data_IF_250675660559
#
_entry.id   IF_250675660559
#
_cell.length_a   1.000
_cell.length_b   1.000
_cell.length_c   1.000
_cell.angle_alpha   90.00
_cell.angle_beta   90.00
_cell.angle_gamma   90.00
#
_symmetry.space_group_name_H-M   'P 1'
#
loop_
_entity.id
_entity.type
_entity.pdbx_description
1 polymer ?
#
# COMPACT_ATOMS: atom_id res chain seq x y z
N UNK A 1 -39.00 -21.36 -27.87
CA UNK A 1 -38.14 -20.68 -29.54
C UNK A 1 -37.00 -21.67 -29.08
N UNK A 2 -36.23 -22.31 -29.48
CA UNK A 2 -34.74 -23.42 -29.45
C UNK A 2 -34.10 -22.37 -29.82
N UNK A 3 -33.00 -22.09 -28.90
CA UNK A 3 -31.94 -21.28 -29.29
C UNK A 3 -30.94 -21.89 -29.61
N UNK A 4 -30.47 -21.06 -31.09
CA UNK A 4 -29.34 -22.13 -32.45
C UNK A 4 -28.51 -21.95 -31.48
N UNK A 5 -27.56 -23.61 -31.83
CA UNK A 5 -26.49 -23.81 -30.77
C UNK A 5 -25.48 -22.81 -30.82
N UNK A 6 -24.87 -21.91 -31.62
CA UNK A 6 -24.22 -20.42 -31.89
C UNK A 6 -24.29 -19.54 -30.98
N UNK A 7 -25.72 -19.32 -30.50
CA UNK A 7 -25.90 -18.36 -29.70
C UNK A 7 -25.97 -18.89 -27.76
N UNK A 8 -25.83 -20.01 -27.89
CA UNK A 8 -25.60 -20.65 -26.18
C UNK A 8 -24.04 -20.41 -26.34
N UNK A 9 -23.09 -21.05 -27.08
CA UNK A 9 -21.53 -20.85 -27.16
C UNK A 9 -21.37 -19.49 -26.68
N UNK A 10 -21.79 -18.66 -27.53
CA UNK A 10 -21.36 -17.10 -27.04
C UNK A 10 -21.72 -16.14 -25.84
N UNK A 11 -23.17 -16.97 -25.50
CA UNK A 11 -23.63 -16.52 -24.08
C UNK A 11 -23.15 -17.14 -22.87
N UNK A 12 -22.08 -18.04 -22.90
CA UNK A 12 -20.96 -19.22 -22.38
C UNK A 12 -19.54 -18.34 -22.36
N UNK A 13 -19.35 -18.24 -23.18
CA UNK A 13 -18.03 -17.34 -23.18
C UNK A 13 -18.29 -15.97 -22.46
N UNK A 14 -19.09 -15.55 -23.11
CA UNK A 14 -19.35 -13.38 -22.01
C UNK A 14 -19.72 -13.97 -20.50
N UNK A 15 -20.06 -15.13 -20.18
CA UNK A 15 -20.16 -15.62 -18.86
C UNK A 15 -18.94 -15.91 -17.87
N UNK A 16 -17.78 -16.56 -18.69
CA UNK A 16 -16.79 -17.10 -18.89
C UNK A 16 -15.46 -15.83 -18.65
N UNK A 17 -15.96 -15.15 -19.34
CA UNK A 17 -14.92 -13.81 -19.92
C UNK A 17 -15.07 -12.68 -18.54
N UNK A 18 -16.31 -12.55 -17.92
CA UNK A 18 -16.71 -11.89 -16.70
C UNK A 18 -16.55 -12.81 -15.72
N UNK A 19 -16.65 -14.02 -15.49
CA UNK A 19 -16.11 -14.29 -14.43
C UNK A 19 -14.21 -14.26 -14.42
N UNK A 20 -14.12 -14.37 -15.48
CA UNK A 20 -12.28 -14.20 -15.40
C UNK A 20 -11.69 -12.72 -15.09
N UNK A 21 -12.42 -12.02 -14.96
CA UNK A 21 -12.80 -10.34 -14.71
C UNK A 21 -12.58 -9.96 -13.30
N UNK A 22 -13.84 -10.52 -12.71
CA UNK A 22 -14.08 -11.28 -11.15
C UNK A 22 -12.71 -11.46 -10.57
N UNK A 23 -12.23 -13.18 -11.20
CA UNK A 23 -11.24 -13.40 -10.14
C UNK A 23 -9.84 -12.42 -10.58
N UNK A 24 -9.47 -12.05 -11.16
CA UNK A 24 -8.48 -11.43 -11.66
C UNK A 24 -8.82 -10.31 -10.48
N UNK A 25 -9.78 -9.21 -10.44
CA UNK A 25 -10.19 -8.54 -9.51
C UNK A 25 -9.83 -8.77 -7.84
N UNK A 26 -10.20 -9.96 -7.16
CA UNK A 26 -9.75 -10.93 -6.21
C UNK A 26 -8.40 -10.51 -6.15
N UNK A 27 -7.66 -11.57 -7.50
CA UNK A 27 -5.95 -11.46 -7.43
C UNK A 27 -5.42 -10.25 -7.22
N UNK A 28 -5.93 -9.30 -8.23
CA UNK A 28 -4.98 -7.87 -7.92
C UNK A 28 -5.42 -7.35 -6.24
N UNK A 29 -6.33 -7.26 -5.30
CA UNK A 29 -7.08 -7.40 -4.10
C UNK A 29 -5.93 -7.84 -3.09
N UNK A 30 -5.97 -9.33 -2.90
CA UNK A 30 -4.98 -9.96 -2.32
C UNK A 30 -3.62 -10.01 -2.46
N UNK A 31 -3.19 -9.94 -3.36
CA UNK A 31 -2.01 -9.15 -3.93
C UNK A 31 -1.38 -8.02 -3.19
N UNK A 32 -2.41 -6.81 -3.49
CA UNK A 32 -2.22 -5.65 -2.41
C UNK A 32 -2.07 -5.84 -1.08
N UNK A 33 -3.44 -6.63 -0.23
CA UNK A 33 -3.54 -6.77 1.02
C UNK A 33 -2.19 -7.57 1.56
N UNK A 34 -1.58 -8.44 0.63
CA UNK A 34 -0.17 -9.40 1.24
C UNK A 34 0.93 -8.09 0.65
N UNK A 35 0.83 -7.39 -0.03
CA UNK A 35 2.23 -6.80 0.28
C UNK A 35 2.12 -5.35 1.39
N UNK A 36 0.90 -5.25 1.60
CA UNK A 36 0.80 -3.79 2.98
C UNK A 36 0.67 -5.00 4.41
N UNK A 37 0.28 -6.47 4.24
CA UNK A 37 0.87 -7.17 5.18
C UNK A 37 2.38 -7.43 5.72
N UNK A 38 2.99 -7.65 4.66
CA UNK A 38 4.41 -7.63 4.44
C UNK A 38 5.09 -6.67 5.18
N UNK A 39 4.68 -4.97 4.37
CA UNK A 39 4.82 -3.64 5.00
C UNK A 39 4.61 -3.16 6.29
N UNK A 40 3.96 -3.89 7.10
CA UNK A 40 3.21 -4.13 8.00
C UNK A 40 4.38 -4.53 8.97
N UNK A 41 4.83 -5.94 8.70
CA UNK A 41 5.59 -6.32 9.64
C UNK A 41 6.93 -6.29 9.35
N UNK A 42 7.55 -5.21 8.29
CA UNK A 42 8.44 -5.14 7.81
C UNK A 42 8.73 -4.08 9.26
N UNK A 43 7.75 -3.48 9.93
CA UNK A 43 8.19 -2.61 10.78
C UNK A 43 8.08 -0.88 10.38
N UNK A 44 7.72 -1.24 9.12
CA UNK A 44 7.70 0.51 8.33
C UNK A 44 6.29 1.19 8.32
N UNK A 45 5.69 0.79 9.03
CA UNK A 45 4.88 1.35 9.11
C UNK A 45 4.32 2.15 10.10
N UNK A 46 3.58 3.15 10.18
CA UNK A 46 3.56 4.70 10.91
C UNK A 46 2.25 4.86 10.82
N UNK A 47 1.91 6.11 12.44
CA UNK A 47 0.63 6.50 12.43
C UNK A 47 0.14 6.90 10.95
N UNK A 48 0.72 7.92 10.55
CA UNK A 48 -0.29 8.36 9.22
C UNK A 48 -0.27 7.22 7.61
N UNK A 49 0.23 6.06 7.92
CA UNK A 49 0.12 4.94 7.01
C UNK A 49 -1.16 4.04 7.78
N UNK A 50 -1.26 4.20 8.67
CA UNK A 50 -1.98 3.25 9.77
C UNK A 50 -3.72 3.63 9.17
N UNK A 51 -3.97 4.89 8.95
CA UNK A 51 -5.20 5.22 8.00
C UNK A 51 -5.56 4.78 6.52
N UNK A 52 -3.96 4.94 6.06
CA UNK A 52 -3.94 3.99 4.60
C UNK A 52 -4.44 2.66 4.65
N UNK A 53 -3.68 2.32 5.37
CA UNK A 53 -3.58 0.78 5.68
C UNK A 53 -5.00 0.24 6.37
N UNK A 54 -5.34 0.64 6.90
CA UNK A 54 -6.76 0.18 7.46
C UNK A 54 -7.67 0.95 6.15
N UNK A 55 -7.82 1.45 5.57
CA UNK A 55 -8.58 1.89 4.28
C UNK A 55 -8.25 1.05 3.15
N UNK A 56 -6.66 0.20 3.19
CA UNK A 56 -6.38 -0.48 1.90
C UNK A 56 -6.69 -2.03 2.18
N UNK A 57 -6.85 -2.42 3.67
CA UNK A 57 -7.30 -3.62 3.83
C UNK A 57 -8.61 -3.73 3.97
N UNK A 58 -9.80 -2.75 4.44
CA UNK A 58 -11.17 -2.74 3.98
C UNK A 58 -11.45 -2.52 2.54
N UNK A 59 -10.91 -1.99 1.88
CA UNK A 59 -10.86 -2.00 0.26
C UNK A 59 -10.37 -3.51 -0.57
N UNK A 60 -9.22 -4.30 0.14
CA UNK A 60 -9.23 -5.64 0.08
C UNK A 60 -10.18 -6.80 0.16
N UNK A 61 -10.57 -6.59 1.54
CA UNK A 61 -11.59 -7.27 1.97
C UNK A 61 -12.43 -7.15 1.08
N UNK A 62 -13.12 -5.85 0.95
CA UNK A 62 -14.83 -5.24 0.24
C UNK A 62 -14.25 -5.90 -1.30
N UNK A 63 -13.56 -5.95 -1.69
CA UNK A 63 -13.64 -6.39 -3.25
C UNK A 63 -13.50 -8.16 -3.38
N UNK A 64 -12.88 -8.49 -2.06
CA UNK A 64 -13.07 -10.11 -2.05
C UNK A 64 -14.43 -10.25 -1.95
N UNK A 65 -14.94 -9.53 -1.21
CA UNK A 65 -16.80 -9.89 -0.88
C UNK A 65 -17.01 -9.39 -2.15
N UNK A 66 -17.22 -8.67 -3.18
CA UNK A 66 -17.22 -8.66 -4.50
C UNK A 66 -17.35 -9.33 -5.35
N UNK A 67 -16.09 -10.03 -5.34
CA UNK A 67 -15.65 -11.07 -5.94
C UNK A 67 -16.21 -12.05 -5.80
N UNK A 68 -16.34 -12.64 -3.77
CA UNK A 68 -17.11 -13.94 -3.88
C UNK A 68 -18.22 -14.51 -4.42
N UNK A 69 -19.28 -13.06 -4.42
CA UNK A 69 -20.86 -12.71 -4.23
C UNK A 69 -20.74 -13.07 -5.68
N UNK A 70 -19.81 -12.32 -6.69
CA UNK A 70 -20.05 -12.50 -8.11
C UNK A 70 -19.69 -14.37 -8.66
N UNK A 71 -19.02 -14.64 -8.17
CA UNK A 71 -18.92 -15.78 -8.35
C UNK A 71 -19.91 -16.97 -8.02
N UNK A 72 -20.18 -17.00 -6.74
CA UNK A 72 -21.42 -17.92 -6.24
C UNK A 72 -22.70 -17.29 -6.79
N UNK A 73 -22.84 -16.23 -7.52
CA UNK A 73 -23.95 -15.56 -8.38
C UNK A 73 -23.68 -16.26 -9.86
N UNK A 74 -22.23 -16.31 -10.25
CA UNK A 74 -22.37 -16.61 -11.54
C UNK A 74 -22.27 -18.41 -11.76
N UNK A 75 -21.74 -18.91 -11.06
CA UNK A 75 -22.26 -20.60 -10.79
C UNK A 75 -23.06 -21.03 -10.51
N UNK A 76 -24.13 -20.27 -9.67
CA UNK A 76 -25.27 -20.38 -9.41
C UNK A 76 -26.07 -20.75 -11.00
N UNK A 77 -26.03 -19.29 -11.76
CA UNK A 77 -26.57 -19.46 -12.98
C UNK A 77 -26.21 -20.63 -13.51
N UNK A 78 -24.82 -20.93 -13.93
CA UNK A 78 -24.36 -22.21 -14.66
C UNK A 78 -25.15 -22.86 -14.68
N UNK A 79 -24.77 -23.88 -12.68
CA UNK A 79 -25.80 -24.85 -12.68
C UNK A 79 -27.03 -25.30 -12.98
N UNK A 80 -27.99 -23.67 -12.48
CA UNK A 80 -29.24 -23.94 -12.95
C UNK A 80 -29.19 -23.69 -14.77
N UNK A 81 -28.41 -23.26 -15.48
CA UNK A 81 -28.66 -23.59 -17.17
C UNK A 81 -28.26 -24.94 -17.54
N UNK A 82 -27.65 -25.30 -16.43
CA UNK A 82 -27.21 -27.22 -16.47
C UNK A 82 -28.13 -27.85 -15.84
N UNK A 83 -28.82 -27.62 -15.46
CA UNK A 83 -30.34 -28.59 -14.73
C UNK A 83 -30.54 -29.59 -15.26
N UNK A 84 -30.78 -29.78 -16.04
CA UNK A 84 -31.42 -31.12 -17.35
C UNK A 84 -30.05 -32.03 -17.42
N UNK A 85 -29.29 -31.79 -17.26
CA UNK A 85 -27.92 -32.36 -17.63
C UNK A 85 -27.60 -33.12 -16.75
N UNK A 86 -28.06 -32.40 -15.08
CA UNK A 86 -27.55 -32.80 -13.71
C UNK A 86 -28.74 -33.63 -13.74
N UNK A 87 -29.83 -33.27 -13.70
CA UNK A 87 -31.08 -34.60 -13.67
C UNK A 87 -31.17 -35.69 -14.28
N UNK A 88 -30.72 -35.48 -15.65
CA UNK A 88 -29.98 -36.93 -16.36
C UNK A 88 -29.55 -37.89 -15.66
N UNK A 89 -28.21 -36.82 -15.17
CA UNK A 89 -27.01 -37.88 -14.26
C UNK A 89 -27.89 -38.68 -13.41
N UNK A 90 -28.25 -37.93 -12.24
CA UNK A 90 -29.23 -38.23 -10.91
C UNK A 90 -30.13 -39.50 -11.48
N UNK A 91 -30.87 -39.45 -12.52
CA UNK A 91 -31.52 -40.41 -12.96
C UNK A 91 -31.24 -41.67 -13.39
N UNK A 92 -29.85 -41.72 -13.75
CA UNK A 92 -29.14 -42.71 -14.50
C UNK A 92 -27.85 -43.37 -13.54
N UNK A 93 -28.26 -42.99 -12.18
CA UNK A 93 -28.09 -43.28 -10.63
C UNK A 93 -26.62 -42.18 -10.19
N UNK A 94 -26.47 -41.30 -10.55
CA UNK A 94 -25.04 -40.45 -10.43
C UNK A 94 -25.61 -40.27 -8.74
N UNK A 95 -24.64 -40.42 -8.00
CA UNK A 95 -24.80 -40.05 -6.55
C UNK A 95 -24.59 -38.60 -6.59
N UNK A 96 -25.11 -37.71 -5.09
CA UNK A 96 -24.71 -36.30 -5.19
C UNK A 96 -23.30 -35.96 -5.00
N UNK A 97 -22.41 -37.13 -4.59
CA UNK A 97 -21.01 -36.84 -4.68
C UNK A 97 -20.57 -36.65 -6.04
N UNK A 98 -20.73 -37.56 -6.92
CA UNK A 98 -20.51 -36.99 -8.61
C UNK A 98 -20.57 -35.90 -9.06
N UNK A 99 -21.96 -35.50 -8.31
CA UNK A 99 -22.23 -34.31 -8.96
C UNK A 99 -21.42 -32.64 -8.40
N UNK A 100 -21.31 -33.01 -6.90
CA UNK A 100 -20.64 -32.07 -6.49
C UNK A 100 -18.87 -31.97 -6.72
N UNK A 101 -18.52 -33.23 -6.87
CA UNK A 101 -16.95 -33.12 -8.15
C UNK A 101 -16.79 -32.62 -9.30
N UNK A 102 -17.97 -33.14 -9.93
CA UNK A 102 -18.23 -32.81 -11.16
C UNK A 102 -17.95 -30.80 -11.33
N UNK A 103 -19.05 -30.07 -10.25
CA UNK A 103 -19.08 -28.71 -10.11
C UNK A 103 -17.75 -28.19 -9.96
N UNK A 104 -16.88 -28.97 -8.69
CA UNK A 104 -16.09 -28.45 -8.23
C UNK A 104 -14.62 -28.64 -8.65
N UNK A 105 -14.68 -29.42 -9.93
CA UNK A 105 -13.82 -29.59 -11.07
C UNK A 105 -14.18 -28.28 -11.85
N UNK A 106 -15.33 -28.05 -12.33
CA UNK A 106 -15.58 -27.15 -13.32
C UNK A 106 -15.16 -25.86 -12.60
N UNK A 107 -15.33 -25.66 -11.52
CA UNK A 107 -15.21 -24.53 -10.56
C UNK A 107 -13.31 -24.14 -10.38
N UNK A 108 -12.49 -25.36 -10.59
CA UNK A 108 -11.04 -25.55 -10.25
C UNK A 108 -10.27 -25.02 -11.80
N UNK A 109 -11.11 -25.82 -12.90
CA UNK A 109 -10.65 -25.42 -14.22
C UNK A 109 -10.76 -24.10 -14.43
N UNK A 110 -12.07 -23.60 -14.03
CA UNK A 110 -12.31 -21.94 -13.92
C UNK A 110 -11.16 -20.68 -13.53
N UNK A 111 -10.86 -21.46 -12.62
CA UNK A 111 -9.92 -20.67 -11.45
C UNK A 111 -8.24 -20.36 -11.79
N UNK A 112 -7.86 -21.71 -11.97
CA UNK A 112 -6.86 -22.07 -12.54
C UNK A 112 -6.42 -20.98 -14.47
N UNK A 113 -7.01 -21.07 -14.81
CA UNK A 113 -7.19 -20.02 -15.87
C UNK A 113 -6.75 -18.76 -16.18
N UNK A 114 -7.40 -17.67 -14.99
CA UNK A 114 -7.13 -16.41 -15.01
C UNK A 114 -5.88 -16.80 -14.29
N UNK A 115 -5.58 -17.41 -12.65
CA UNK A 115 -4.43 -17.50 -11.82
C UNK A 115 -3.31 -17.62 -13.09
N UNK A 116 -2.98 -18.52 -13.89
CA UNK A 116 -1.98 -18.59 -14.66
C UNK A 116 -1.95 -17.03 -15.35
N UNK A 117 -3.01 -16.60 -16.22
CA UNK A 117 -2.48 -15.78 -16.84
C UNK A 117 -2.03 -14.32 -15.97
N UNK A 118 -2.88 -14.30 -15.00
CA UNK A 118 -2.69 -12.96 -13.98
C UNK A 118 -1.27 -13.02 -13.52
N UNK A 119 -0.51 -14.06 -12.80
CA UNK A 119 1.01 -14.64 -12.69
C UNK A 119 1.97 -13.83 -13.76
N UNK A 120 1.57 -14.78 -15.22
CA UNK A 120 2.15 -14.16 -16.24
C UNK A 120 1.99 -12.34 -16.45
N UNK A 121 1.23 -11.86 -16.44
CA UNK A 121 0.83 -10.55 -16.59
C UNK A 121 1.80 -9.72 -15.37
N UNK A 122 1.66 -10.40 -14.78
CA UNK A 122 2.53 -9.86 -12.92
C UNK A 122 4.16 -9.74 -13.13
N UNK A 123 4.24 -10.55 -13.91
CA UNK A 123 6.17 -10.95 -14.26
C UNK A 123 5.98 -10.15 -15.44
N UNK A 124 4.96 -10.17 -16.95
CA UNK A 124 5.59 -9.40 -17.47
C UNK A 124 5.72 -8.22 -17.19
N UNK A 125 4.74 -7.31 -16.91
CA UNK A 125 4.80 -5.87 -15.96
C UNK A 125 5.92 -5.68 -14.81
N UNK A 126 6.57 -6.50 -14.35
CA UNK A 126 7.40 -6.14 -13.20
C UNK A 126 8.71 -6.26 -14.44
N UNK A 127 9.05 -7.14 -14.94
CA UNK A 127 10.69 -6.83 -16.22
C UNK A 127 9.73 -5.95 -16.90
N UNK A 128 8.88 -4.94 -17.69
CA UNK A 128 8.97 -3.90 -18.21
C UNK A 128 9.54 -2.70 -17.14
N UNK A 129 8.80 -2.50 -15.85
CA UNK A 129 9.49 -1.72 -14.98
C UNK A 129 10.94 -2.07 -14.64
N UNK A 130 11.38 -3.18 -14.72
CA UNK A 130 12.84 -3.54 -14.58
C UNK A 130 13.57 -2.65 -16.03
N UNK A 131 13.28 -2.74 -17.36
CA UNK A 131 13.37 -2.07 -18.37
C UNK A 131 13.79 -0.32 -18.46
N UNK A 132 13.10 0.34 -17.51
CA UNK A 132 12.73 1.46 -17.55
C UNK A 132 13.32 1.90 -16.80
N UNK A 133 14.28 2.70 -16.79
CA UNK A 133 14.92 3.45 -15.50
C UNK A 133 14.22 3.78 -14.85
N UNK A 134 13.61 3.55 -13.99
CA UNK A 134 12.63 4.34 -12.90
C UNK A 134 13.47 3.95 -11.45
N UNK A 135 14.33 3.65 -11.67
CA UNK A 135 15.47 3.23 -10.06
C UNK A 135 14.61 2.34 -9.20
N UNK A 136 13.35 1.76 -10.11
CA UNK A 136 12.78 0.99 -8.94
C UNK A 136 13.24 -0.62 -8.82
N UNK A 137 14.25 -1.03 -7.89
CA UNK A 137 14.74 -2.55 -7.78
C UNK A 137 12.69 -3.55 -7.95
N UNK A 138 12.91 -3.99 -9.04
CA UNK A 138 11.79 -5.16 -9.19
C UNK A 138 12.08 -6.50 -8.78
N UNK A 139 12.37 -6.73 -7.11
CA UNK A 139 12.35 -8.10 -6.37
C UNK A 139 11.25 -8.97 -6.74
N UNK A 140 11.47 -10.21 -7.46
CA UNK A 140 10.20 -10.84 -8.14
C UNK A 140 10.64 -11.66 -6.89
N UNK A 141 9.91 -12.14 -5.89
CA UNK A 141 9.89 -12.94 -4.61
C UNK A 141 8.62 -14.18 -5.15
N UNK A 142 9.38 -15.18 -5.05
CA UNK A 142 8.65 -16.73 -5.56
C UNK A 142 7.72 -16.66 -4.85
N UNK A 143 8.12 -16.82 -3.26
CA UNK A 143 7.47 -17.63 -1.83
C UNK A 143 6.40 -16.54 -2.13
N UNK A 144 6.10 -14.98 -2.05
CA UNK A 144 5.42 -14.04 -2.38
C UNK A 144 4.23 -14.45 -2.94
N UNK A 145 4.17 -14.91 -4.57
CA UNK A 145 3.66 -15.51 -5.48
C UNK A 145 2.74 -16.59 -5.05
N UNK A 146 3.47 -17.65 -4.44
CA UNK A 146 3.02 -18.88 -4.22
C UNK A 146 2.01 -18.67 -3.41
N UNK A 147 1.85 -17.71 -2.19
CA UNK A 147 1.04 -17.87 -1.11
C UNK A 147 0.10 -16.93 -1.62
N UNK A 148 -0.10 -15.62 -2.15
CA UNK A 148 -1.40 -15.69 -3.31
C UNK A 148 -2.00 -16.30 -4.20
N UNK A 149 -1.03 -16.97 -4.93
CA UNK A 149 -2.28 -17.93 -5.60
C UNK A 149 -2.67 -19.27 -4.93
N UNK A 150 -1.70 -19.55 -4.01
CA UNK A 150 -2.37 -20.64 -2.91
C UNK A 150 -3.64 -19.83 -2.23
N UNK A 151 -3.57 -18.97 -1.57
CA UNK A 151 -4.63 -18.39 -0.92
C UNK A 151 -6.18 -18.10 -1.76
N UNK A 152 -5.66 -17.80 -2.68
CA UNK A 152 -7.31 -17.22 -3.88
C UNK A 152 -7.44 -18.68 -4.23
N UNK A 153 -6.98 -19.76 -4.81
CA UNK A 153 -7.54 -21.13 -4.61
C UNK A 153 -8.29 -21.82 -4.04
N UNK A 154 -7.71 -21.21 -2.58
CA UNK A 154 -8.42 -21.57 -0.94
C UNK A 154 -9.76 -21.07 -1.28
N UNK A 155 -9.88 -19.74 -1.36
CA UNK A 155 -10.69 -18.61 -1.43
C UNK A 155 -11.74 -19.07 -2.47
N UNK A 156 -11.80 -19.64 -3.65
CA UNK A 156 -12.43 -19.13 -4.75
C UNK A 156 -12.72 -20.86 -4.65
N UNK A 157 -12.17 -22.00 -4.46
CA UNK A 157 -12.85 -23.19 -4.14
C UNK A 157 -13.71 -23.04 -2.62
N UNK A 158 -13.35 -22.47 -1.70
CA UNK A 158 -14.59 -22.31 -0.58
C UNK A 158 -15.72 -21.63 -1.48
N UNK A 159 -16.04 -20.69 -2.19
CA UNK A 159 -16.81 -19.83 -2.97
C UNK A 159 -17.90 -20.94 -3.94
N UNK A 160 -17.01 -22.02 -4.57
CA UNK A 160 -17.97 -22.76 -5.10
C UNK A 160 -18.34 -23.77 -4.57
N UNK A 161 -18.42 -24.01 -3.28
CA UNK A 161 -18.79 -24.88 -2.32
C UNK A 161 -19.96 -24.57 -2.19
N UNK A 162 -20.59 -23.41 -1.93
CA UNK A 162 -22.01 -22.77 -1.74
C UNK A 162 -23.21 -23.54 -2.75
N UNK A 163 -22.43 -23.00 -4.49
CA UNK A 163 -22.96 -23.13 -5.59
C UNK A 163 -23.02 -24.87 -5.40
N UNK A 164 -21.85 -25.75 -5.63
CA UNK A 164 -22.23 -27.06 -5.54
C UNK A 164 -22.90 -27.73 -4.29
N UNK A 165 -22.85 -27.41 -2.96
CA UNK A 165 -24.00 -27.94 -1.99
C UNK A 165 -25.25 -27.58 -2.68
N UNK A 166 -25.74 -26.54 -3.51
CA UNK A 166 -27.05 -26.00 -3.48
C UNK A 166 -27.15 -27.52 -5.27
N UNK A 167 -26.43 -27.67 -5.63
CA UNK A 167 -26.61 -28.39 -6.75
C UNK A 167 -26.76 -29.70 -6.59
N UNK A 168 -26.49 -30.30 -5.39
CA UNK A 168 -26.69 -31.60 -4.70
C UNK A 168 -28.05 -31.72 -4.08
N UNK A 169 -28.61 -30.74 -3.80
CA UNK A 169 -30.30 -30.60 -3.40
C UNK A 169 -31.30 -30.09 -4.21
N UNK A 170 -30.51 -30.45 -5.53
CA UNK A 170 -31.93 -30.22 -6.10
C UNK A 170 -32.31 -31.58 -6.26
N UNK A 171 -33.50 -31.45 -6.74
CA UNK A 171 -34.11 -32.80 -6.79
C UNK A 171 -34.81 -32.96 -8.38
N UNK A 172 -34.12 -34.19 -8.32
CA UNK A 172 -34.95 -34.63 -10.21
C UNK A 172 -35.62 -34.52 -10.44
N UNK A 173 -36.56 -35.44 -9.87
CA UNK A 173 -38.13 -35.71 -10.50
C UNK A 173 -38.77 -34.35 -10.81
N UNK A 174 -38.75 -33.11 -10.46
CA UNK A 174 -39.04 -31.70 -10.11
C UNK A 174 -37.96 -31.46 -11.46
N UNK A 175 -37.07 -31.81 -12.12
CA UNK A 175 -36.38 -31.21 -13.20
C UNK A 175 -36.57 -31.79 -14.14
N UNK A 176 -36.79 -33.04 -14.58
CA UNK A 176 -37.56 -34.23 -15.75
C UNK A 176 -38.73 -34.32 -16.07
N UNK A 177 -39.34 -33.81 -14.93
CA UNK A 177 -41.29 -33.87 -15.23
C UNK A 177 -41.36 -33.00 -16.27
N UNK A 178 -41.73 -32.47 -17.08
CA UNK A 178 -42.02 -31.71 -18.36
C UNK A 178 -43.50 -31.02 -18.14
N UNK A 179 -44.22 -31.56 -17.03
CA UNK A 179 -45.41 -30.87 -16.93
C UNK A 179 -44.99 -29.58 -16.23
N UNK A 180 -44.92 -28.50 -15.92
CA UNK A 180 -44.89 -27.41 -15.56
C UNK A 180 -46.31 -27.16 -15.41
N UNK A 181 -46.70 -27.88 -14.48
CA UNK A 181 -47.79 -26.96 -13.45
C UNK A 181 -46.69 -25.99 -12.95
N UNK A 182 -47.42 -24.82 -13.13
CA UNK A 182 -46.42 -23.67 -13.00
C UNK A 182 -47.22 -23.78 -10.95
N UNK A 183 -46.60 -24.43 -10.08
CA UNK A 183 -46.30 -24.43 -8.87
C UNK A 183 -46.23 -22.57 -8.74
N UNK A 184 -46.99 -21.67 -8.88
CA UNK A 184 -46.54 -20.39 -7.89
C UNK A 184 -46.68 -20.68 -6.87
N UNK A 185 -45.61 -21.15 -6.62
CA UNK A 185 -45.30 -21.28 -5.10
C UNK A 185 -45.51 -19.77 -5.05
N UNK A 186 -46.19 -18.85 -3.88
CA UNK A 186 -45.99 -17.42 -3.66
C UNK A 186 -44.48 -17.10 -3.38
N UNK A 187 -43.85 -16.45 -4.31
CA UNK A 187 -42.30 -16.24 -3.82
C UNK A 187 -43.05 -14.96 -2.52
N UNK A 188 -42.67 -15.62 -1.59
CA UNK A 188 -42.46 -15.09 -0.23
C UNK A 188 -41.36 -13.91 -0.67
N UNK A 189 -41.76 -13.01 -0.87
CA UNK A 189 -41.24 -11.81 -1.00
C UNK A 189 -40.13 -11.32 -0.25
N UNK A 190 -39.28 -12.19 0.30
CA UNK A 190 -38.49 -12.07 0.87
C UNK A 190 -37.56 -10.39 0.85
N UNK A 191 -37.81 -9.18 1.04
CA UNK A 191 -37.04 -8.32 1.08
C UNK A 191 -35.76 -8.54 0.72
N UNK A 192 -34.95 -9.34 2.06
CA UNK A 192 -33.96 -9.66 2.43
C UNK A 192 -32.81 -9.82 1.10
N UNK A 193 -33.58 -10.41 -0.03
CA UNK A 193 -32.15 -10.25 -1.30
C UNK A 193 -32.22 -9.30 -1.87
N UNK A 194 -33.30 -8.69 -1.99
CA UNK A 194 -33.49 -7.00 -2.44
C UNK A 194 -32.88 -5.87 -1.66
N UNK A 195 -32.93 -6.05 -0.18
CA UNK A 195 -31.91 -5.59 0.85
C UNK A 195 -30.39 -5.83 0.79
N UNK A 196 -29.76 -7.14 0.99
CA UNK A 196 -28.39 -7.72 0.38
C UNK A 196 -28.19 -7.10 -0.68
N UNK A 197 -28.69 -6.90 -2.33
CA UNK A 197 -28.10 -6.74 -2.78
C UNK A 197 -28.04 -4.38 -3.02
N UNK A 198 -29.19 -4.23 -2.21
CA UNK A 198 -28.90 -2.65 -2.08
C UNK A 198 -28.02 -2.39 -1.06
N UNK A 199 -27.70 -3.28 -0.02
CA UNK A 199 -26.67 -2.88 0.79
C UNK A 199 -25.25 -2.99 -0.01
N UNK A 200 -25.26 -4.15 -0.80
CA UNK A 200 -24.25 -4.55 -1.61
C UNK A 200 -23.55 -3.00 -2.29
N UNK A 201 -24.53 -2.46 -2.88
CA UNK A 201 -24.41 -1.53 -3.52
C UNK A 201 -23.85 -0.18 -3.16
N UNK A 202 -24.54 0.07 -1.87
CA UNK A 202 -24.19 1.14 -1.11
C UNK A 202 -22.94 1.06 -0.35
N UNK A 203 -22.58 -0.37 -0.10
CA UNK A 203 -21.53 -0.24 0.51
C UNK A 203 -20.81 -0.07 -0.62
N UNK A 204 -20.79 -0.37 -1.95
CA UNK A 204 -19.34 -0.18 -2.57
C UNK A 204 -19.56 1.52 -2.75
N UNK A 205 -20.53 2.03 -3.00
CA UNK A 205 -20.39 3.43 -3.48
C UNK A 205 -19.97 4.63 -2.01
N UNK A 206 -20.10 3.89 -0.90
CA UNK A 206 -19.84 4.58 0.51
C UNK A 206 -18.20 4.34 0.52
N UNK A 207 -17.34 3.33 0.10
CA UNK A 207 -16.12 3.34 -0.29
C UNK A 207 -15.60 4.39 -1.45
N UNK A 208 -16.17 4.96 -2.57
CA UNK A 208 -15.64 5.03 -3.90
C UNK A 208 -15.60 6.25 -2.74
N UNK A 209 -16.57 7.17 -2.19
CA UNK A 209 -16.59 8.33 -1.58
C UNK A 209 -15.32 8.96 -0.59
N UNK A 210 -14.90 7.79 0.68
CA UNK A 210 -14.32 7.46 1.21
C UNK A 210 -12.79 7.76 0.70
N UNK A 211 -12.56 7.17 -0.54
CA UNK A 211 -11.57 7.50 -1.56
C UNK A 211 -11.30 8.82 -2.27
N UNK A 212 -11.92 8.95 -2.79
CA UNK A 212 -12.38 10.25 -3.11
C UNK A 212 -11.99 11.81 -1.78
N UNK A 213 -12.54 11.02 -0.53
CA UNK A 213 -12.24 12.14 0.31
C UNK A 213 -10.61 12.36 0.96
N UNK A 214 -10.16 10.59 0.64
CA UNK A 214 -8.73 10.92 1.43
C UNK A 214 -8.13 11.19 0.70
N UNK A 215 -8.23 11.43 -1.33
CA UNK A 215 -7.43 11.60 -1.69
C UNK A 215 -7.15 13.07 -2.20
N UNK A 216 -8.43 13.62 -1.59
CA UNK A 216 -8.96 15.63 -1.58
C UNK A 216 -8.17 16.07 -0.37
N UNK A 217 -7.64 14.94 0.68
CA UNK A 217 -7.26 15.47 1.73
C UNK A 217 -5.50 15.14 1.40
N UNK A 218 -5.45 14.48 0.82
CA UNK A 218 -3.76 14.07 0.59
C UNK A 218 -3.24 15.05 -0.55
N UNK A 219 -4.13 15.44 -1.58
CA UNK A 219 -3.50 16.48 -2.37
C UNK A 219 -3.89 17.92 -1.92
N UNK A 220 -4.55 18.39 -0.73
CA UNK A 220 -4.52 19.24 -0.02
C UNK A 220 -3.26 19.67 0.74
N UNK A 221 -2.51 18.76 1.63
CA UNK A 221 -1.51 18.45 2.03
C UNK A 221 -0.44 18.66 1.03
N UNK A 222 -0.29 18.17 -0.23
CA UNK A 222 0.72 17.98 -0.96
C UNK A 222 0.73 19.55 -1.91
N UNK A 223 -0.14 20.22 -1.78
CA UNK A 223 -0.32 21.63 -2.42
C UNK A 223 0.29 22.59 -1.13
N UNK A 224 -0.30 22.53 0.26
CA UNK A 224 0.73 23.28 1.29
C UNK A 224 1.60 22.65 1.23
N UNK A 225 2.65 21.56 0.90
CA UNK A 225 3.94 21.07 0.90
C UNK A 225 4.70 22.33 0.09
N UNK A 226 4.31 22.03 -1.49
CA UNK A 226 4.53 22.81 -2.98
C UNK A 226 4.48 24.31 -2.23
N UNK A 227 3.26 24.92 -1.69
CA UNK A 227 3.39 26.27 -1.39
C UNK A 227 4.81 26.68 -0.69
N UNK A 228 4.53 25.93 0.36
CA UNK A 228 5.77 26.31 1.77
C UNK A 228 7.16 25.98 0.99
N UNK A 229 7.33 25.35 0.09
CA UNK A 229 8.93 24.93 -0.33
C UNK A 229 8.95 25.50 -1.68
N UNK A 230 7.76 26.65 -2.32
CA UNK A 230 8.50 27.24 -3.36
C UNK A 230 9.54 28.52 -2.73
N UNK A 231 10.34 28.31 -3.61
CA UNK A 231 11.51 28.97 -3.84
C UNK A 231 13.33 28.77 -3.66
N UNK A 232 14.27 29.85 -3.71
CA UNK A 232 15.43 28.96 -3.10
C UNK A 232 15.76 28.78 -1.65
N UNK A 233 16.52 27.96 -1.15
CA UNK A 233 16.95 28.11 0.11
C UNK A 233 17.32 29.37 0.08
N UNK A 234 17.87 29.28 1.94
CA UNK A 234 18.63 30.57 2.19
C UNK A 234 19.89 30.27 1.77
N UNK A 235 20.59 31.68 1.89
CA UNK A 235 22.07 32.03 0.94
C UNK A 235 23.21 31.57 2.43
N UNK A 236 24.43 31.50 2.39
CA UNK A 236 25.22 31.30 2.86
C UNK A 236 25.88 32.82 3.72
N UNK A 237 25.23 33.92 3.26
CA UNK A 237 25.23 35.06 4.49
C UNK A 237 24.24 35.64 4.69
N UNK A 238 22.89 34.67 4.87
CA UNK A 238 21.87 35.41 4.79
C UNK A 238 21.68 34.81 6.48
N UNK A 239 20.25 35.59 7.42
CA UNK A 239 20.15 35.39 8.97
C UNK A 239 19.31 33.59 8.05
N UNK A 240 19.55 32.71 9.73
CA UNK A 240 18.50 31.65 9.45
C UNK A 240 17.18 31.88 10.13
N UNK A 241 15.66 31.53 8.88
CA UNK A 241 14.34 31.97 9.53
C UNK A 241 14.56 30.80 10.57
N UNK A 242 12.76 31.66 11.01
CA UNK A 242 12.49 31.31 12.35
C UNK A 242 12.12 29.49 11.55
N UNK A 243 12.45 28.74 13.20
CA UNK A 243 12.44 27.03 13.06
C UNK A 243 11.45 26.76 14.65
N UNK A 244 11.09 25.67 14.69
CA UNK A 244 11.12 24.99 15.51
C UNK A 244 11.06 23.34 15.24
N UNK A 245 11.75 22.75 16.40
CA UNK A 245 11.53 20.67 16.34
C UNK A 245 11.26 20.68 18.02
N UNK A 246 11.49 19.40 18.24
CA UNK A 246 11.64 18.27 19.53
C UNK A 246 12.40 17.52 19.71
N UNK A 247 12.36 18.42 20.72
CA UNK A 247 14.02 17.00 21.40
C UNK A 247 13.47 15.36 21.62
N UNK A 248 14.07 14.47 22.45
CA UNK A 248 13.81 13.35 22.51
C UNK A 248 13.49 13.18 23.87
N UNK A 249 13.02 14.57 24.35
CA UNK A 249 12.42 14.27 25.87
C UNK A 249 10.58 15.06 25.40
N UNK A 250 10.98 15.38 23.96
CA UNK A 250 9.35 15.78 23.67
C UNK A 250 9.21 17.33 24.07
N UNK A 251 10.13 18.41 23.99
CA UNK A 251 10.31 19.53 24.65
C UNK A 251 10.60 20.26 22.81
N UNK A 252 9.76 21.26 22.87
CA UNK A 252 10.12 22.03 21.96
C UNK A 252 10.96 23.07 21.98
N UNK A 253 11.94 22.96 21.30
CA UNK A 253 13.16 23.79 20.91
C UNK A 253 12.80 25.24 19.79
N UNK A 254 12.70 26.54 20.02
CA UNK A 254 12.53 27.60 18.97
C UNK A 254 14.18 28.16 18.42
N UNK A 255 13.85 28.79 17.20
CA UNK A 255 15.04 29.08 16.71
C UNK A 255 15.46 30.15 17.89
N UNK A 256 14.69 31.10 18.71
CA UNK A 256 15.47 32.26 19.64
C UNK A 256 15.89 31.74 21.08
N UNK A 257 15.91 30.43 20.85
CA UNK A 257 16.77 29.55 22.02
C UNK A 257 17.92 29.19 21.65
N UNK A 258 18.20 29.52 20.31
CA UNK A 258 19.66 29.19 19.69
C UNK A 258 20.57 30.51 19.73
N UNK A 259 20.22 31.74 19.49
CA UNK A 259 19.99 32.87 19.45
C UNK A 259 21.93 32.87 20.09
N UNK A 260 23.11 33.62 19.10
CA UNK A 260 24.23 33.52 20.12
C UNK A 260 24.95 32.36 20.64
N UNK A 261 24.59 31.85 19.97
CA UNK A 261 25.18 30.17 19.85
C UNK A 261 25.45 29.89 18.00
N UNK A 262 26.70 29.47 17.95
CA UNK A 262 27.47 28.57 16.82
C UNK A 262 27.03 27.42 16.68
N UNK A 263 26.15 26.62 15.66
CA UNK A 263 25.41 25.41 16.05
C UNK A 263 25.34 25.12 14.08
N UNK A 264 25.15 23.37 14.01
CA UNK A 264 25.26 22.66 13.02
C UNK A 264 23.97 21.89 12.95
N UNK A 265 22.93 22.29 11.69
CA UNK A 265 21.47 22.07 11.94
C UNK A 265 21.41 21.35 10.44
N UNK A 266 21.52 19.83 10.42
CA UNK A 266 21.40 18.92 9.63
C UNK A 266 19.89 18.66 9.75
N UNK A 267 19.34 18.76 8.57
CA UNK A 267 18.17 18.23 8.09
C UNK A 267 17.99 17.18 7.31
N UNK A 268 17.35 15.84 7.66
CA UNK A 268 17.57 14.93 6.96
C UNK A 268 16.59 13.77 7.36
N UNK A 269 16.38 12.40 6.54
CA UNK A 269 15.65 11.43 6.87
C UNK A 269 16.36 10.27 6.96
N UNK A 270 15.71 9.23 7.83
CA UNK A 270 16.37 7.49 8.10
C UNK A 270 16.43 7.04 7.42
N UNK A 271 16.23 7.12 6.28
CA UNK A 271 16.21 6.24 4.88
C UNK A 271 16.91 6.69 3.92
N UNK A 272 17.57 7.89 4.06
CA UNK A 272 18.13 9.00 2.79
C UNK A 272 19.39 8.10 3.58
N UNK A 273 20.71 7.25 2.19
CA UNK A 273 21.92 7.07 2.62
C UNK A 273 22.79 8.40 2.59
N UNK A 274 22.75 9.17 2.07
CA UNK A 274 23.44 10.54 2.52
C UNK A 274 23.71 11.06 3.74
N UNK A 275 22.04 11.32 4.22
CA UNK A 275 22.43 11.38 5.86
C UNK A 275 22.86 10.83 6.72
N UNK A 276 22.88 9.39 6.57
CA UNK A 276 24.05 7.88 7.07
C UNK A 276 25.84 8.82 7.09
N UNK A 277 25.86 9.25 6.00
CA UNK A 277 26.84 9.75 5.73
C UNK A 277 27.27 10.63 6.14
N UNK A 278 26.47 11.96 6.02
CA UNK A 278 27.13 13.16 7.01
C UNK A 278 26.64 12.75 8.68
N UNK A 279 26.12 12.17 9.14
CA UNK A 279 25.67 11.81 10.17
C UNK A 279 27.09 11.19 10.95
N UNK A 280 27.77 10.25 10.20
CA UNK A 280 28.74 9.09 10.07
C UNK A 280 30.23 10.33 10.69
N UNK A 281 30.27 10.91 9.43
CA UNK A 281 31.20 12.30 9.58
C UNK A 281 31.22 13.64 10.68
N UNK A 282 29.66 13.95 11.06
CA UNK A 282 29.65 14.70 12.35
C UNK A 282 29.86 13.82 13.08
N UNK A 283 29.83 12.36 13.47
CA UNK A 283 29.96 12.00 14.94
C UNK A 283 31.61 11.73 14.93
N UNK A 284 33.05 11.79 13.85
CA UNK A 284 33.96 11.58 13.53
C UNK A 284 34.40 12.89 14.52
N UNK A 285 34.24 14.05 14.43
CA UNK A 285 34.56 15.48 14.43
C UNK A 285 34.30 15.46 16.13
N UNK A 286 33.27 14.97 16.66
CA UNK A 286 32.55 14.78 18.12
C UNK A 286 33.62 13.95 18.63
N UNK A 287 33.81 12.85 17.95
CA UNK A 287 34.98 12.18 18.70
C UNK A 287 36.46 12.25 19.03
N UNK A 288 36.82 13.13 17.45
CA UNK A 288 37.93 14.23 17.95
C UNK A 288 37.81 15.20 18.93
N UNK A 289 36.86 15.54 19.27
CA UNK A 289 36.76 16.89 20.12
C UNK A 289 36.74 17.96 19.57
N UNK A 290 36.58 18.27 18.30
CA UNK A 290 36.41 19.11 17.17
C UNK A 290 35.33 20.07 17.17
N UNK A 291 34.28 19.23 17.73
CA UNK A 291 32.40 19.67 18.21
C UNK A 291 32.12 19.30 19.52
N UNK A 292 31.11 20.05 19.74
CA UNK A 292 30.08 19.13 21.00
C UNK A 292 29.24 18.53 20.26
N UNK A 293 28.13 17.44 20.86
CA UNK A 293 27.50 16.84 20.52
C UNK A 293 26.21 17.85 20.65
N UNK A 294 26.39 18.88 21.56
CA UNK A 294 25.44 19.97 21.54
C UNK A 294 25.49 20.76 20.79
N UNK A 295 26.60 21.36 19.52
CA UNK A 295 26.41 22.11 18.60
C UNK A 295 25.41 21.57 17.43
N UNK A 296 25.47 19.92 17.77
CA UNK A 296 24.25 19.87 16.27
C UNK A 296 23.08 18.93 16.46
N UNK A 297 22.18 19.57 16.10
CA UNK A 297 21.19 19.72 15.65
C UNK A 297 20.57 18.53 14.46
N UNK A 298 20.64 17.80 14.26
CA UNK A 298 20.23 16.49 13.46
C UNK A 298 18.75 16.25 13.59
N UNK A 299 18.21 17.31 13.04
CA UNK A 299 16.51 17.23 12.64
C UNK A 299 16.36 16.24 11.92
N UNK A 300 15.58 15.20 12.10
CA UNK A 300 15.17 14.01 11.14
C UNK A 300 13.31 14.53 10.74
N UNK A 301 13.17 14.87 9.43
CA UNK A 301 11.66 15.29 9.01
C UNK A 301 11.15 14.01 8.56
N UNK A 302 9.87 14.08 8.77
CA UNK A 302 9.22 12.89 8.45
C UNK A 302 9.54 12.25 6.77
N UNK A 303 10.36 11.48 6.99
CA UNK A 303 9.88 10.36 5.95
C UNK A 303 9.07 9.63 5.46
N UNK A 304 8.21 9.19 4.62
CA UNK A 304 7.18 8.27 4.04
C UNK A 304 7.61 6.91 4.79
N UNK A 305 8.43 6.60 5.18
CA UNK A 305 8.67 5.97 6.67
C UNK A 305 8.26 6.06 8.46
N UNK A 306 7.75 7.60 8.52
CA UNK A 306 7.48 8.12 9.35
C UNK A 306 8.30 8.17 10.68
N UNK A 307 8.70 9.14 11.08
CA UNK A 307 9.73 8.90 12.09
C UNK A 307 9.46 9.47 13.51
N UNK A 308 9.38 7.90 14.27
CA UNK A 308 9.33 8.03 15.84
C UNK A 308 10.51 8.61 16.43
N UNK A 309 10.85 9.69 17.48
CA UNK A 309 11.78 9.72 18.21
C UNK A 309 12.03 8.58 18.40
N UNK A 310 11.73 7.54 19.10
CA UNK A 310 12.33 6.40 19.45
C UNK A 310 12.81 5.31 18.28
N UNK A 311 12.32 5.21 17.37
CA UNK A 311 12.71 5.03 16.02
C UNK A 311 14.02 5.36 15.81
N UNK A 312 14.27 6.95 15.73
CA UNK A 312 15.77 7.33 15.33
C UNK A 312 16.22 7.48 16.26
N UNK A 313 16.62 7.64 17.92
CA UNK A 313 17.02 7.29 18.53
C UNK A 313 17.91 5.62 18.57
N UNK A 314 17.03 5.09 18.29
CA UNK A 314 16.97 3.73 18.40
C UNK A 314 18.60 3.48 16.32
N UNK A 315 18.04 3.77 15.59
CA UNK A 315 18.98 4.14 14.45
C UNK A 315 20.08 4.71 14.94
N UNK A 316 20.08 5.82 15.71
CA UNK A 316 21.60 6.30 15.73
C UNK A 316 22.06 5.49 16.65
N UNK A 317 21.59 4.87 17.66
CA UNK A 317 22.56 4.07 18.58
C UNK A 317 23.15 2.68 17.87
N UNK A 318 21.91 2.16 17.06
CA UNK A 318 22.83 0.67 16.39
C UNK A 318 23.89 1.24 14.91
N UNK A 319 23.86 2.45 14.39
CA UNK A 319 24.93 3.35 13.34
C UNK A 319 25.96 3.65 14.65
N UNK A 320 25.77 3.57 15.71
CA UNK A 320 27.28 4.60 16.67
C UNK A 320 27.48 5.56 16.24
N UNK A 321 25.98 6.21 15.96
CA UNK A 321 26.31 8.01 15.69
C UNK A 321 26.32 8.63 17.17
N UNK A 322 27.30 9.44 17.42
CA UNK A 322 27.55 10.25 18.41
C UNK A 322 26.36 11.69 18.23
N UNK A 323 25.34 11.81 18.08
CA UNK A 323 25.04 13.04 17.67
C UNK A 323 23.13 12.51 18.56
N UNK A 324 22.56 14.06 19.45
CA UNK A 324 21.25 13.96 19.59
C UNK A 324 20.18 13.60 18.43
N UNK A 325 19.33 13.32 19.10
CA UNK A 325 17.54 12.93 17.90
C UNK A 325 17.39 13.88 18.06
N UNK A 326 16.75 14.89 16.99
CA UNK A 326 15.81 15.70 17.30
C UNK A 326 14.55 15.76 15.90
N UNK A 327 13.48 15.69 15.82
CA UNK A 327 12.40 15.56 14.82
C UNK A 327 11.32 17.01 14.99
N UNK A 328 10.98 17.01 14.01
CA UNK A 328 10.22 17.96 13.16
C UNK A 328 8.85 17.94 12.49
N UNK A 329 8.03 17.52 13.83
CA UNK A 329 6.82 17.34 13.18
C UNK A 329 5.35 18.22 12.16
N UNK A 330 6.12 19.41 12.55
CA UNK A 330 5.40 20.33 11.79
C UNK A 330 6.22 20.87 10.62
N UNK A 331 7.19 20.32 10.06
CA UNK A 331 7.84 20.72 9.18
C UNK A 331 8.66 21.74 9.14
N UNK A 332 8.51 22.70 10.24
CA UNK A 332 8.77 23.88 10.16
C UNK A 332 10.23 24.26 10.11
N UNK A 333 11.19 23.14 9.68
CA UNK A 333 12.67 23.64 9.39
C UNK A 333 12.41 23.35 7.91
N UNK A 334 12.21 22.65 6.96
CA UNK A 334 11.70 21.88 6.24
C UNK A 334 11.39 22.94 5.56
N UNK A 335 9.88 23.60 5.67
CA UNK A 335 9.50 25.06 4.94
C UNK A 335 10.55 25.92 5.13
N UNK A 336 11.05 26.41 6.65
CA UNK A 336 11.75 27.61 6.66
C UNK A 336 13.57 27.35 5.71
N UNK A 337 13.76 26.57 6.01
CA UNK A 337 14.97 26.45 4.85
C UNK A 337 14.70 26.40 3.34
N UNK A 338 13.56 25.64 3.16
CA UNK A 338 13.10 25.74 2.13
C UNK A 338 13.85 24.26 1.37
N UNK A 339 13.94 23.50 2.16
CA UNK A 339 14.63 22.12 1.84
C UNK A 339 14.29 21.40 0.56
N UNK A 340 14.69 21.71 -0.70
CA UNK A 340 14.62 20.87 -1.64
C UNK A 340 15.05 19.19 -2.06
N UNK A 341 16.42 19.15 -1.59
CA UNK A 341 16.78 18.15 -1.08
C UNK A 341 17.59 17.67 -0.37
N UNK A 342 17.39 16.27 0.50
CA UNK A 342 17.84 15.68 1.17
C UNK A 342 19.83 14.70 1.37
N UNK A 343 19.96 15.33 2.42
CA UNK A 343 20.53 15.62 3.40
C UNK A 343 20.59 17.02 3.01
N UNK A 344 19.89 18.09 3.81
CA UNK A 344 20.29 19.25 3.88
C UNK A 344 20.95 19.88 4.90
N UNK A 345 22.76 20.33 5.22
CA UNK A 345 23.13 20.75 6.41
C UNK A 345 23.44 22.55 6.76
N UNK A 346 23.30 23.15 7.69
CA UNK A 346 23.49 24.45 7.27
C UNK A 346 24.79 24.49 9.01
N UNK A 347 25.15 25.38 8.82
CA UNK A 347 26.11 26.02 9.69
C UNK A 347 25.52 27.31 9.77
N UNK A 348 25.40 27.87 11.33
CA UNK A 348 25.09 28.76 11.86
C UNK A 348 26.02 29.67 12.87
N UNK A 349 26.57 30.96 12.97
CA UNK A 349 27.42 31.38 13.61
C UNK A 349 26.60 31.88 14.79
N UNK A 350 27.36 32.56 15.91
CA UNK A 350 26.23 33.29 17.00
C UNK A 350 25.76 34.18 16.58
N UNK A 351 25.43 35.22 15.46
CA UNK A 351 24.70 36.12 14.91
C UNK A 351 23.73 35.56 14.64
N UNK A 352 23.69 34.17 14.41
CA UNK A 352 22.66 33.67 14.04
C UNK A 352 22.34 33.55 12.11
N UNK A 353 23.68 34.22 11.24
CA UNK A 353 24.08 34.08 10.22
C UNK A 353 24.65 32.43 9.82
N UNK A 354 23.56 31.96 8.54
CA UNK A 354 24.03 30.92 7.77
C UNK A 354 25.70 31.24 7.27
N UNK A 355 26.90 30.39 7.46
CA UNK A 355 28.09 30.81 6.90
C UNK A 355 28.27 29.82 6.07
N UNK A 356 27.76 28.43 5.84
CA UNK A 356 27.83 27.19 5.30
C UNK A 356 26.56 26.31 4.85
N UNK A 357 26.57 25.70 3.59
CA UNK A 357 25.60 24.91 3.13
C UNK A 357 26.01 24.54 2.04
N UNK A 358 25.20 23.26 2.83
CA UNK A 358 25.59 21.91 2.04
C UNK A 358 24.05 21.33 1.76
N UNK A 359 23.69 20.87 0.38
CA UNK A 359 22.78 20.47 -0.35
C UNK A 359 22.72 19.06 -0.39
N UNK A 360 22.65 17.99 -0.51
CA UNK A 360 23.00 16.82 -0.74
C UNK A 360 23.98 16.18 -0.29
N UNK A 361 24.58 15.41 -0.93
CA UNK A 361 26.11 14.69 -0.48
C UNK A 361 26.85 14.58 -1.94
N UNK A 362 28.19 14.76 -1.92
CA UNK A 362 29.12 14.25 -2.62
C UNK A 362 30.42 14.09 -2.08
N UNK A 363 31.46 13.49 -2.72
CA UNK A 363 32.77 13.41 -2.43
C UNK A 363 33.41 14.99 -1.88
N UNK A 364 33.34 15.94 -3.17
CA UNK A 364 33.94 17.19 -3.01
C UNK A 364 33.43 17.93 -1.74
N UNK A 365 31.74 17.61 -1.70
CA UNK A 365 31.20 18.37 -0.87
C UNK A 365 32.02 18.10 0.29
N UNK A 366 32.27 16.78 1.16
CA UNK A 366 32.68 15.99 2.36
C UNK A 366 33.80 16.56 2.67
N UNK A 367 34.92 17.02 1.46
CA UNK A 367 36.05 17.87 1.79
C UNK A 367 35.84 19.56 2.17
N UNK A 368 34.73 19.72 1.39
CA UNK A 368 34.54 21.60 1.74
C UNK A 368 33.65 21.48 3.37
N UNK A 369 33.55 20.74 3.35
CA UNK A 369 32.56 20.50 5.08
C UNK A 369 33.93 20.62 6.52
N UNK A 370 34.32 19.60 5.79
CA UNK A 370 35.46 19.54 7.06
C UNK A 370 36.35 20.60 7.30
N UNK A 371 36.43 21.79 6.18
CA UNK A 371 37.09 22.75 6.34
C UNK A 371 35.99 23.82 6.89
N UNK A 372 35.10 23.56 6.74
CA UNK A 372 33.86 24.59 7.33
C UNK A 372 33.77 24.28 8.45
N UNK A 373 33.85 23.24 9.09
CA UNK A 373 33.76 22.70 10.57
C UNK A 373 35.24 22.83 11.30
N UNK A 374 36.34 22.77 10.76
CA UNK A 374 37.55 23.67 11.40
C UNK A 374 37.56 25.11 11.38
N UNK A 375 36.87 25.75 10.84
CA UNK A 375 36.51 27.05 11.17
C UNK A 375 35.89 27.72 12.10
N UNK A 376 35.37 27.00 12.06
CA UNK A 376 34.02 26.76 13.26
C UNK A 376 34.42 27.38 14.61
N UNK A 377 35.52 26.36 14.69
CA UNK A 377 36.28 26.41 15.93
C UNK A 377 37.21 27.48 16.28
N UNK A 378 37.61 27.92 15.41
CA UNK A 378 38.46 28.80 15.27
C UNK A 378 38.21 30.63 15.58
N UNK A 379 36.79 30.99 15.19
CA UNK A 379 36.25 31.91 15.34
C UNK A 379 35.99 32.18 17.07
#
# INVERSE_FOLDING_TARGET
MRVTPTKKLAKRAKLNIFMFVEIAIAFASVAFAFSYLDLIRSGAADFSTEEIIYLSIIFAFTALLVTALGIIGMQLIMVLRRRSEIGLHRAVGATGLDIMRLILKDTLLLILSPALVGVGVGIWISLLFSIVETGLETHIDFVFILEITLSLLLFTFLCGLVPAIKAVRMDPAVVLSKHVAVVKKPVSKRPLRKIATIAFYSMIALIFVACIFVNHSLEAAYQDDVVNSSGPPPATTQRAPAFSFVDGEGKVISSDSLQYKSYCLLIGAVDCPGNSIMLNELSKHVAAGLLESTDIYAIHIDSPIGTSIDAIEKYLRENNFSVAAYIDYEKSTEWAFNVSSLPALYIVNEDGIITARFLGWSEYEMEYLRDSLLKMKTD
#
